data_IF_388387782423
#
_entry.id   IF_388387782423
#
_cell.length_a   1.000
_cell.length_b   1.000
_cell.length_c   1.000
_cell.angle_alpha   90.00
_cell.angle_beta   90.00
_cell.angle_gamma   90.00
#
_symmetry.space_group_name_H-M   'P 1'
#
loop_
_entity.id
_entity.type
_entity.pdbx_description
1 polymer ?
#
# COMPACT_ATOMS: atom_id res chain seq x y z
N UNK A 1 -10.40 -18.87 1.22
CA UNK A 1 -11.26 -19.95 1.77
C UNK A 1 -12.07 -19.13 3.33
N UNK A 2 -12.76 -19.31 4.45
CA UNK A 2 -13.69 -19.16 5.45
C UNK A 2 -12.70 -19.09 6.56
N UNK A 3 -12.82 -18.02 7.07
CA UNK A 3 -11.65 -17.91 8.13
C UNK A 3 -12.08 -19.39 9.39
N UNK A 4 -12.69 -20.32 9.52
CA UNK A 4 -12.88 -21.57 9.71
C UNK A 4 -11.99 -22.36 9.53
N UNK A 5 -11.75 -22.77 8.29
CA UNK A 5 -10.96 -23.35 7.48
C UNK A 5 -9.61 -23.32 7.39
N UNK A 6 -8.75 -22.32 7.84
CA UNK A 6 -7.39 -21.78 8.39
C UNK A 6 -7.13 -22.88 9.70
N UNK A 7 -6.10 -23.45 9.81
CA UNK A 7 -5.40 -24.38 10.47
C UNK A 7 -4.15 -23.93 10.84
N UNK A 8 -4.01 -23.87 12.35
CA UNK A 8 -2.80 -23.01 12.83
C UNK A 8 -1.89 -24.51 12.65
N UNK A 9 -0.69 -23.84 12.17
CA UNK A 9 0.61 -24.59 11.41
C UNK A 9 0.64 -25.26 10.02
N UNK A 10 -0.72 -25.31 9.64
CA UNK A 10 -1.09 -25.43 8.16
C UNK A 10 -0.84 -24.57 7.23
N UNK A 11 0.35 -25.46 6.08
CA UNK A 11 1.10 -24.22 4.78
C UNK A 11 -0.41 -24.07 3.48
N UNK A 12 -0.28 -22.93 3.51
CA UNK A 12 -1.29 -21.81 2.91
C UNK A 12 -1.07 -21.62 1.67
N UNK A 13 -1.18 -21.14 0.42
CA UNK A 13 -0.93 -20.18 -0.57
C UNK A 13 -1.36 -19.09 -0.23
N UNK A 14 -0.42 -17.94 -0.09
CA UNK A 14 -0.87 -16.85 -0.29
C UNK A 14 0.11 -15.70 -0.83
N UNK A 15 -0.95 -14.59 -1.61
CA UNK A 15 -0.67 -13.26 -2.93
C UNK A 15 0.14 -12.86 -1.99
N UNK A 16 1.34 -12.37 -1.60
CA UNK A 16 2.08 -11.01 -1.64
C UNK A 16 2.85 -10.71 -3.01
N UNK A 17 2.27 -9.25 -2.61
CA UNK A 17 2.69 -8.33 -3.70
C UNK A 17 2.86 -8.69 -5.12
N UNK A 18 1.65 -9.55 -5.18
CA UNK A 18 1.75 -10.10 -6.64
C UNK A 18 2.21 -11.39 -6.98
N UNK A 19 2.92 -11.76 -6.02
CA UNK A 19 3.13 -13.49 -6.38
C UNK A 19 2.71 -14.62 -5.11
N UNK A 20 2.46 -15.48 -5.73
CA UNK A 20 1.91 -16.98 -4.81
C UNK A 20 2.86 -17.29 -4.27
N UNK A 21 2.76 -17.50 -2.63
CA UNK A 21 4.16 -17.75 -2.28
C UNK A 21 3.45 -18.80 -1.32
N UNK A 22 4.16 -19.95 -1.03
CA UNK A 22 3.31 -20.20 0.66
C UNK A 22 3.98 -20.22 2.02
N UNK A 23 3.11 -20.25 2.85
CA UNK A 23 3.07 -19.61 3.99
C UNK A 23 2.82 -20.53 4.87
N UNK A 24 3.19 -20.90 6.09
CA UNK A 24 2.71 -21.67 7.25
C UNK A 24 2.44 -20.34 8.39
N UNK A 25 0.87 -20.79 8.51
CA UNK A 25 -0.09 -19.78 9.59
C UNK A 25 0.77 -20.07 11.29
N UNK A 26 0.93 -19.75 11.80
CA UNK A 26 1.91 -19.59 13.36
C UNK A 26 0.93 -19.32 14.39
N UNK A 27 -0.20 -18.30 14.03
CA UNK A 27 -0.89 -17.88 15.06
C UNK A 27 -1.91 -17.04 14.56
N UNK A 28 -3.38 -17.44 15.02
CA UNK A 28 -4.50 -16.10 15.10
C UNK A 28 -4.70 -15.36 15.89
N UNK A 29 -4.91 -14.32 15.14
CA UNK A 29 -4.91 -13.10 16.11
C UNK A 29 -6.32 -12.88 16.57
N UNK A 30 -6.91 -12.45 17.89
CA UNK A 30 -7.90 -12.06 18.61
C UNK A 30 -8.23 -11.07 17.54
N UNK A 31 -8.04 -10.49 17.40
CA UNK A 31 -8.55 -9.31 16.29
C UNK A 31 -9.28 -9.69 14.28
N UNK A 32 -9.18 -10.85 14.61
CA UNK A 32 -9.10 -11.41 13.06
C UNK A 32 -7.61 -11.05 12.53
N UNK A 33 -7.56 -12.14 11.68
CA UNK A 33 -6.08 -12.29 11.03
C UNK A 33 -5.11 -13.61 11.37
N UNK A 34 -4.25 -13.98 10.39
CA UNK A 34 -3.38 -14.83 10.49
C UNK A 34 -2.12 -14.39 10.60
N UNK A 35 -1.09 -14.81 11.67
CA UNK A 35 0.44 -14.21 11.29
C UNK A 35 1.10 -15.68 10.60
N UNK A 36 1.42 -15.79 9.69
CA UNK A 36 1.90 -16.72 9.12
C UNK A 36 3.54 -16.40 8.52
N UNK A 37 4.55 -17.46 8.54
CA UNK A 37 5.78 -17.49 8.08
C UNK A 37 5.82 -18.06 6.76
N UNK A 38 6.69 -17.18 5.50
CA UNK A 38 6.61 -17.19 4.50
C UNK A 38 8.09 -18.23 4.68
N UNK A 39 7.59 -19.65 3.73
CA UNK A 39 8.91 -20.66 4.31
C UNK A 39 9.98 -20.40 2.96
N UNK A 40 9.70 -19.45 1.76
CA UNK A 40 10.76 -19.13 1.14
C UNK A 40 11.49 -18.26 1.20
N UNK A 41 11.32 -17.23 2.01
CA UNK A 41 12.02 -15.97 2.38
C UNK A 41 11.81 -15.77 4.22
N UNK A 42 11.32 -16.65 4.89
CA UNK A 42 11.23 -16.26 6.10
C UNK A 42 10.84 -15.65 6.42
N UNK A 43 10.08 -14.32 6.61
CA UNK A 43 9.55 -13.58 6.36
C UNK A 43 8.39 -13.60 7.12
N UNK A 44 7.78 -13.30 8.17
CA UNK A 44 6.47 -13.07 8.68
C UNK A 44 5.57 -12.30 8.34
N UNK A 45 4.37 -12.48 7.81
CA UNK A 45 3.72 -11.66 7.29
C UNK A 45 2.18 -11.78 8.04
N UNK A 46 1.28 -10.80 8.02
CA UNK A 46 0.29 -10.43 8.48
C UNK A 46 -1.46 -10.90 7.44
N UNK A 47 -1.63 -11.88 7.42
CA UNK A 47 -3.18 -11.83 6.63
C UNK A 47 -4.34 -11.35 7.20
N UNK A 48 -4.67 -9.98 6.96
CA UNK A 48 -5.85 -9.72 7.43
C UNK A 48 -6.66 -10.37 7.24
N UNK A 49 -7.37 -11.28 5.98
CA UNK A 49 -8.35 -12.30 5.69
C UNK A 49 -8.19 -13.76 4.87
N UNK A 50 -8.82 -14.56 5.36
CA UNK A 50 -8.51 -16.25 5.20
C UNK A 50 -9.18 -15.86 3.57
N UNK A 51 -9.73 -14.70 2.62
CA UNK A 51 -10.26 -14.93 1.77
C UNK A 51 -8.64 -14.72 0.70
N UNK A 52 -7.64 -14.10 1.43
CA UNK A 52 -6.43 -14.19 0.83
C UNK A 52 -5.89 -15.34 0.57
N UNK A 53 -5.89 -16.52 1.75
CA UNK A 53 -5.18 -17.89 1.80
C UNK A 53 -6.07 -18.66 0.32
N UNK A 54 -5.43 -19.14 -0.06
CA UNK A 54 -5.34 -19.74 -1.28
C UNK A 54 -5.08 -21.44 -0.51
N UNK A 55 -6.07 -22.73 -1.04
CA UNK A 55 -5.68 -23.90 -0.95
C UNK A 55 -4.35 -23.74 -1.53
N UNK A 56 -2.70 -24.52 -0.63
CA UNK A 56 -2.26 -24.56 -1.60
C UNK A 56 -2.46 -25.96 -2.35
N UNK A 57 -2.23 -26.16 -4.10
CA UNK A 57 -2.77 -26.76 -4.80
C UNK A 57 -1.10 -27.52 -5.22
N UNK A 58 -1.15 -28.71 -4.06
CA UNK A 58 -0.05 -29.62 -3.78
C UNK A 58 0.00 -30.65 -2.99
N UNK A 59 -1.53 -31.14 -2.42
CA UNK A 59 -1.64 -32.57 -1.93
C UNK A 59 -2.17 -32.70 -3.08
N UNK A 60 -1.60 -34.27 -3.71
CA UNK A 60 -2.23 -34.79 -4.39
C UNK A 60 -3.56 -35.60 -3.64
N UNK A 61 -4.87 -35.02 -4.57
CA UNK A 61 -5.75 -35.65 -4.38
C UNK A 61 -6.08 -36.54 -6.00
N UNK A 62 -5.88 -37.65 -6.09
CA UNK A 62 -6.45 -37.85 -7.79
C UNK A 62 -7.06 -37.32 -8.50
N UNK A 63 -6.66 -37.13 -10.01
CA UNK A 63 -7.44 -37.09 -11.02
C UNK A 63 -8.29 -38.11 -11.09
N UNK A 64 -9.30 -37.72 -12.08
CA UNK A 64 -10.40 -38.30 -13.09
C UNK A 64 -11.58 -39.00 -12.37
N UNK A 65 -12.73 -38.39 -12.34
CA UNK A 65 -13.77 -38.41 -13.38
C UNK A 65 -14.83 -39.72 -13.21
N UNK A 66 -15.82 -39.29 -13.29
CA UNK A 66 -17.30 -39.84 -13.48
C UNK A 66 -16.75 -41.64 -13.67
N UNK A 67 -17.82 -41.94 -12.23
CA UNK A 67 -19.05 -42.82 -12.26
C UNK A 67 -19.99 -43.01 -11.81
N UNK A 68 -21.40 -43.47 -12.16
CA UNK A 68 -22.49 -43.62 -11.50
C UNK A 68 -22.79 -44.22 -10.07
N UNK A 69 -23.63 -43.98 -9.49
CA UNK A 69 -24.05 -44.55 -8.36
C UNK A 69 -24.85 -43.62 -6.99
N UNK A 70 -25.83 -43.80 -6.99
CA UNK A 70 -26.65 -43.37 -5.83
C UNK A 70 -26.68 -43.61 -4.68
N UNK A 71 -27.58 -42.79 -3.99
CA UNK A 71 -28.07 -43.05 -2.26
C UNK A 71 -27.26 -42.30 -1.36
N UNK A 72 -28.37 -41.36 -0.77
CA UNK A 72 -28.88 -41.44 1.09
C UNK A 72 -27.65 -41.13 1.54
N UNK A 73 -28.01 -40.29 2.81
CA UNK A 73 -28.90 -39.36 3.65
C UNK A 73 -28.56 -39.03 4.79
N UNK A 74 -29.21 -38.11 5.80
CA UNK A 74 -28.87 -37.09 6.71
C UNK A 74 -28.01 -36.52 7.50
N UNK A 75 -27.98 -35.48 7.70
CA UNK A 75 -28.40 -34.73 8.89
C UNK A 75 -27.84 -35.33 10.28
N UNK A 76 -27.01 -34.03 10.59
CA UNK A 76 -26.88 -33.73 12.32
C UNK A 76 -26.87 -32.52 12.57
N UNK A 77 -27.38 -31.54 12.91
CA UNK A 77 -27.52 -30.26 13.73
C UNK A 77 -26.66 -30.65 15.52
N UNK A 78 -26.55 -29.58 15.80
CA UNK A 78 -25.20 -28.70 16.48
C UNK A 78 -25.22 -28.78 18.04
N UNK A 79 -24.37 -27.43 18.66
CA UNK A 79 -24.19 -27.60 19.92
C UNK A 79 -22.66 -27.75 20.80
N UNK A 80 -22.28 -26.94 21.46
CA UNK A 80 -22.17 -26.11 22.68
C UNK A 80 -21.32 -24.96 22.61
N UNK A 81 -21.24 -24.11 22.80
CA UNK A 81 -21.26 -22.73 24.08
C UNK A 81 -20.37 -23.94 25.32
N UNK A 82 -19.34 -22.83 26.12
CA UNK A 82 -19.64 -21.92 26.89
C UNK A 82 -17.96 -21.69 26.98
N UNK A 83 -17.64 -20.09 27.35
CA UNK A 83 -17.15 -18.92 28.16
C UNK A 83 -16.11 -19.28 29.30
N UNK A 84 -15.30 -18.23 29.54
CA UNK A 84 -15.12 -17.35 30.27
C UNK A 84 -14.30 -16.67 30.06
N UNK A 85 -14.93 -15.41 31.10
CA UNK A 85 -14.37 -13.66 31.04
C UNK A 85 -13.43 -13.37 32.02
N UNK A 86 -13.18 -12.24 31.03
CA UNK A 86 -12.43 -11.05 31.74
C UNK A 86 -10.93 -11.07 32.65
N UNK A 87 -9.91 -10.28 32.43
CA UNK A 87 -10.47 -8.83 32.52
C UNK A 87 -9.41 -8.03 32.16
N UNK A 88 -9.71 -6.73 31.40
CA UNK A 88 -9.11 -5.66 31.31
C UNK A 88 -8.21 -4.54 32.11
N UNK A 89 -6.89 -4.35 31.00
CA UNK A 89 -6.11 -3.36 31.65
C UNK A 89 -5.48 -2.65 30.40
N UNK A 90 -5.52 -1.17 30.32
CA UNK A 90 -5.37 -0.21 29.34
C UNK A 90 -3.97 0.13 29.21
N UNK A 91 -3.42 0.41 28.38
CA UNK A 91 -2.35 1.45 28.00
C UNK A 91 -2.46 2.06 26.40
N UNK A 92 -3.09 2.97 26.02
CA UNK A 92 -3.21 3.84 25.08
C UNK A 92 -1.57 4.47 24.98
N UNK A 93 -0.95 4.51 23.82
CA UNK A 93 0.42 5.06 23.81
C UNK A 93 0.10 6.35 22.39
N UNK A 94 0.90 7.52 22.71
CA UNK A 94 0.32 8.31 21.70
C UNK A 94 1.34 8.66 20.13
N UNK A 95 0.74 9.23 19.64
CA UNK A 95 1.03 10.25 18.05
C UNK A 95 2.39 10.26 18.14
N UNK A 96 3.43 10.23 18.29
CA UNK A 96 4.82 10.88 17.65
C UNK A 96 5.02 11.14 16.36
N UNK A 97 4.69 12.39 16.04
CA UNK A 97 5.57 13.92 16.07
C UNK A 97 6.10 14.24 15.00
N UNK A 98 6.30 14.87 14.44
CA UNK A 98 6.90 16.08 13.65
C UNK A 98 8.18 15.57 13.50
N UNK A 99 8.89 15.06 12.46
CA UNK A 99 10.16 15.64 12.17
C UNK A 99 10.12 16.84 11.14
N UNK A 100 10.91 17.93 12.27
CA UNK A 100 11.54 18.67 11.81
C UNK A 100 12.00 18.52 10.24
N UNK A 101 12.62 19.38 9.42
CA UNK A 101 13.19 19.24 7.98
C UNK A 101 14.80 19.33 8.52
N UNK A 102 15.34 18.40 8.78
CA UNK A 102 17.02 18.58 9.03
C UNK A 102 17.40 19.03 7.49
N UNK A 103 18.14 20.75 8.15
CA UNK A 103 18.88 21.63 6.99
C UNK A 103 20.28 20.93 6.42
N UNK A 104 19.76 19.97 5.71
CA UNK A 104 20.84 19.18 4.39
C UNK A 104 21.01 21.04 3.46
N UNK A 105 22.61 21.57 3.35
CA UNK A 105 22.85 22.78 2.00
C UNK A 105 21.64 22.62 1.11
N UNK A 106 21.35 23.90 1.07
CA UNK A 106 19.87 24.72 0.33
C UNK A 106 19.67 24.60 -1.05
N UNK A 107 19.64 23.16 -1.63
CA UNK A 107 19.20 22.91 -3.08
C UNK A 107 17.61 23.29 -2.99
N UNK A 108 17.63 24.24 -3.82
CA UNK A 108 16.05 25.05 -3.88
C UNK A 108 14.99 23.91 -3.32
N UNK A 109 13.46 24.20 -2.52
CA UNK A 109 12.87 23.28 -2.70
C UNK A 109 11.99 23.35 -4.04
N UNK A 110 11.28 21.78 -3.91
CA UNK A 110 10.64 21.01 -5.61
C UNK A 110 9.79 22.38 -6.06
N UNK A 111 9.20 23.25 -5.43
CA UNK A 111 8.44 24.52 -6.01
C UNK A 111 9.05 25.59 -5.84
N UNK A 112 10.27 26.19 -5.68
CA UNK A 112 10.79 27.41 -5.05
C UNK A 112 11.86 26.44 -7.09
N UNK A 113 12.33 25.43 -6.95
CA UNK A 113 13.10 25.34 -8.54
C UNK A 113 12.09 25.14 -9.64
N UNK A 114 10.55 24.89 -9.50
CA UNK A 114 9.78 24.83 -10.39
C UNK A 114 10.04 26.16 -10.88
N UNK A 115 9.55 26.83 -10.04
CA UNK A 115 9.12 28.78 -10.33
C UNK A 115 10.74 29.12 -10.73
N UNK A 116 11.40 29.05 -10.51
CA UNK A 116 12.52 29.54 -11.34
C UNK A 116 12.66 29.09 -13.00
N UNK A 117 12.16 27.96 -13.08
CA UNK A 117 12.57 27.14 -14.05
C UNK A 117 11.37 28.08 -15.06
N UNK A 118 9.95 27.99 -14.51
CA UNK A 118 9.18 28.82 -15.13
C UNK A 118 9.47 30.37 -15.44
N UNK A 119 9.99 30.62 -14.94
CA UNK A 119 10.65 32.79 -14.81
C UNK A 119 11.83 32.55 -15.72
N UNK A 120 12.59 31.53 -15.97
CA UNK A 120 13.76 31.20 -16.77
C UNK A 120 13.50 30.90 -18.43
N UNK A 121 12.24 30.14 -18.50
CA UNK A 121 11.87 29.75 -19.66
C UNK A 121 10.89 30.34 -20.00
N UNK A 122 9.84 31.62 -19.46
CA UNK A 122 8.73 32.62 -20.19
C UNK A 122 7.69 32.15 -20.71
N UNK A 123 7.90 30.74 -20.58
CA UNK A 123 6.33 29.61 -21.50
C UNK A 123 5.84 28.34 -20.62
N UNK A 124 4.51 28.31 -20.20
CA UNK A 124 3.95 27.54 -19.73
C UNK A 124 4.41 25.83 -19.98
N UNK A 125 5.15 25.34 -18.95
CA UNK A 125 5.39 23.94 -19.11
C UNK A 125 4.38 23.08 -17.99
N UNK A 126 4.82 21.93 -18.46
CA UNK A 126 4.59 20.71 -17.91
C UNK A 126 5.06 20.35 -16.98
N UNK A 127 4.81 19.22 -15.83
CA UNK A 127 5.38 19.02 -14.53
C UNK A 127 6.38 18.11 -14.94
N UNK A 128 6.33 17.46 -15.89
CA UNK A 128 7.46 16.41 -16.60
C UNK A 128 8.48 17.12 -17.14
N UNK A 129 8.07 18.28 -17.82
CA UNK A 129 9.37 19.17 -18.61
C UNK A 129 10.06 20.17 -17.32
N UNK A 130 9.17 20.72 -16.06
CA UNK A 130 9.21 21.25 -15.21
C UNK A 130 10.69 20.45 -14.52
N UNK A 131 10.15 19.25 -14.55
CA UNK A 131 10.85 18.37 -13.46
C UNK A 131 12.49 18.17 -14.35
N UNK A 132 12.16 17.56 -15.75
CA UNK A 132 13.50 17.30 -16.46
C UNK A 132 14.73 18.47 -17.15
N UNK A 133 14.54 20.09 -16.86
CA UNK A 133 14.55 21.28 -17.05
C UNK A 133 15.30 21.58 -15.37
N UNK A 134 14.83 21.01 -14.16
CA UNK A 134 14.95 21.37 -12.95
C UNK A 134 16.52 20.06 -12.25
N UNK A 135 16.43 19.55 -12.86
CA UNK A 135 17.44 18.22 -13.18
C UNK A 135 18.64 18.53 -13.84
N UNK A 136 17.88 18.98 -15.17
CA UNK A 136 19.30 19.31 -16.15
C UNK A 136 20.01 20.55 -15.73
N UNK A 137 19.37 21.49 -15.06
CA UNK A 137 20.40 22.57 -14.17
C UNK A 137 20.75 22.44 -12.84
N UNK A 138 20.42 21.12 -11.96
CA UNK A 138 20.86 20.89 -11.25
C UNK A 138 20.08 21.67 -10.10
N UNK A 139 19.02 22.79 -10.36
CA UNK A 139 18.47 23.04 -8.90
C UNK A 139 17.45 22.15 -8.35
N UNK A 140 17.00 21.11 -8.57
CA UNK A 140 16.66 20.10 -7.37
C UNK A 140 16.74 18.64 -8.02
N UNK A 141 16.87 17.50 -7.56
CA UNK A 141 17.35 15.93 -7.68
C UNK A 141 16.17 15.72 -6.65
N UNK A 142 15.46 14.60 -7.39
CA UNK A 142 14.67 13.57 -6.45
C UNK A 142 15.15 13.00 -5.54
N UNK A 143 13.93 12.99 -4.52
CA UNK A 143 14.45 12.19 -3.19
C UNK A 143 14.34 11.03 -3.42
N UNK A 144 14.78 9.89 -4.05
CA UNK A 144 14.36 8.43 -4.65
C UNK A 144 12.93 8.25 -4.84
N UNK A 145 12.47 9.15 -5.60
CA UNK A 145 10.88 9.09 -6.02
C UNK A 145 10.81 8.67 -7.48
N UNK A 146 10.63 7.68 -8.32
CA UNK A 146 10.39 7.13 -9.58
C UNK A 146 9.26 8.26 -10.46
N UNK A 147 8.38 8.93 -9.77
CA UNK A 147 7.60 10.11 -10.44
C UNK A 147 7.34 10.95 -9.42
N UNK A 148 8.52 11.90 -9.71
CA UNK A 148 8.77 13.28 -8.96
C UNK A 148 8.20 13.85 -9.72
N UNK A 149 7.74 14.28 -11.09
CA UNK A 149 6.50 15.36 -11.81
C UNK A 149 4.71 14.92 -11.01
N UNK A 150 4.35 13.64 -10.47
CA UNK A 150 3.25 13.41 -9.94
C UNK A 150 3.18 14.11 -8.42
N UNK A 151 4.87 14.08 -8.07
CA UNK A 151 4.67 14.96 -6.30
C UNK A 151 4.27 16.53 -6.71
N UNK A 152 4.88 16.88 -7.81
CA UNK A 152 5.09 18.43 -8.55
C UNK A 152 3.66 18.91 -8.44
N UNK A 153 2.84 18.01 -9.49
CA UNK A 153 1.27 18.26 -9.56
C UNK A 153 0.67 18.38 -8.21
N UNK A 154 0.76 17.67 -8.01
CA UNK A 154 0.05 17.38 -6.56
C UNK A 154 0.10 18.49 -5.72
N UNK A 155 1.67 19.11 -5.67
CA UNK A 155 1.61 20.40 -4.90
C UNK A 155 1.61 21.67 -5.81
N UNK A 156 1.59 21.84 -6.73
CA UNK A 156 0.64 22.77 -7.55
C UNK A 156 -0.58 22.68 -7.45
N UNK A 157 -1.19 21.60 -7.20
CA UNK A 157 -2.97 21.74 -7.43
C UNK A 157 -3.41 22.38 -5.70
N UNK A 158 -2.03 22.36 -4.83
CA UNK A 158 -2.81 22.90 -3.34
C UNK A 158 -2.10 24.02 -3.57
N UNK A 159 -1.36 24.71 -4.40
CA UNK A 159 -0.87 26.04 -4.24
C UNK A 159 -1.92 26.68 -4.94
N UNK A 160 -2.35 26.06 -5.98
CA UNK A 160 -3.68 26.92 -6.48
C UNK A 160 -4.99 26.81 -6.26
N UNK A 161 -5.35 26.13 -4.85
CA UNK A 161 -6.03 25.99 -4.61
C UNK A 161 -6.13 27.22 -3.20
N UNK A 162 -5.19 27.82 -2.69
CA UNK A 162 -4.67 28.70 -2.37
C UNK A 162 -5.18 30.74 -3.22
N UNK A 163 -5.99 30.59 -4.15
CA UNK A 163 -6.67 31.34 -5.07
C UNK A 163 -5.14 32.52 -5.00
N UNK A 164 -5.59 33.55 -5.17
CA UNK A 164 -4.78 35.37 -5.03
C UNK A 164 -3.25 34.62 -4.54
N UNK A 165 -3.32 33.98 -3.38
CA UNK A 165 -2.10 33.60 -2.79
C UNK A 165 -0.97 33.08 -3.67
N UNK A 166 -1.83 32.08 -4.64
CA UNK A 166 -1.17 30.73 -5.86
C UNK A 166 -0.02 31.84 -6.42
N UNK A 167 1.31 30.99 -6.60
CA UNK A 167 2.55 31.41 -7.05
C UNK A 167 2.51 30.66 -8.83
N UNK A 168 1.45 29.57 -8.80
CA UNK A 168 1.25 29.08 -10.18
C UNK A 168 0.14 29.78 -10.71
N UNK A 169 0.07 29.56 -11.51
CA UNK A 169 -1.48 29.43 -13.02
C UNK A 169 -1.63 28.69 -13.82
N UNK A 170 -2.89 28.14 -13.49
CA UNK A 170 -3.35 26.90 -15.02
C UNK A 170 -3.15 27.79 -16.16
N UNK A 171 -2.96 27.45 -17.29
CA UNK A 171 -2.93 28.00 -18.77
C UNK A 171 -3.64 27.54 -19.94
N UNK A 172 -3.24 26.13 -19.67
CA UNK A 172 -4.12 25.16 -19.87
C UNK A 172 -4.12 23.70 -19.19
N UNK A 173 -4.70 22.04 -20.10
CA UNK A 173 -4.96 21.26 -19.38
C UNK A 173 -3.45 20.64 -18.99
N UNK A 174 -2.81 20.42 -17.89
CA UNK A 174 -1.36 20.02 -17.36
C UNK A 174 -0.35 21.29 -17.54
N UNK A 175 -0.62 22.62 -17.82
CA UNK A 175 0.61 23.18 -18.26
C UNK A 175 0.64 24.22 -17.31
N UNK A 176 1.19 24.83 -16.59
CA UNK A 176 1.23 26.05 -15.83
C UNK A 176 2.47 26.80 -16.07
N UNK A 177 1.87 28.39 -15.90
CA UNK A 177 2.91 29.28 -15.37
C UNK A 177 3.20 29.86 -14.17
N UNK A 178 3.73 31.23 -14.07
CA UNK A 178 3.78 31.86 -12.61
C UNK A 178 3.14 33.27 -13.45
N UNK A 179 2.39 32.86 -11.81
CA UNK A 179 1.22 34.36 -11.65
C UNK A 179 2.28 35.37 -11.28
N UNK A 180 2.45 36.05 -12.41
CA UNK A 180 3.24 37.42 -12.22
C UNK A 180 2.16 38.32 -11.47
#
# INVERSE_FOLDING_TARGET
MKKADVKIGGVYGATVTGKCVEVRIDAEKPRGGWEATNLVTSKKIHIKSGRRLQPVVGSKSSAQSTSNGKAKKVASEPAKQETVVAEKAAAKKPRKSKVEPVVGEKKLSCIAAALKVLAESGQPLNTKEMIEAMQAKGYWSSPSGKTPHATLYSAILRDLAAGDAAKFVKTDRGRFAIRT
#
